data_IF_585354527827
#
_entry.id   IF_585354527827
#
_cell.length_a   1.000
_cell.length_b   1.000
_cell.length_c   1.000
_cell.angle_alpha   90.00
_cell.angle_beta   90.00
_cell.angle_gamma   90.00
#
_symmetry.space_group_name_H-M   'P 1'
#
loop_
_entity.id
_entity.type
_entity.pdbx_description
1 polymer ?
#
# COMPACT_ATOMS: atom_id res chain seq x y z
N UNK A 1 -2.74 0.55 11.77
CA UNK A 1 -3.23 1.83 11.29
C UNK A 1 -1.73 2.72 11.05
N UNK A 2 -0.39 2.58 11.88
CA UNK A 2 0.51 2.99 11.51
C UNK A 2 1.26 2.46 10.47
N UNK A 3 1.47 1.29 9.66
CA UNK A 3 1.25 0.81 8.19
C UNK A 3 1.34 2.01 7.30
N UNK A 4 -0.14 2.09 7.60
CA UNK A 4 -0.87 3.04 6.62
C UNK A 4 -0.04 4.88 6.40
N UNK A 5 0.06 5.05 7.69
CA UNK A 5 0.53 6.56 7.43
C UNK A 5 1.54 6.53 6.62
N UNK A 6 3.26 5.64 7.17
CA UNK A 6 4.19 5.54 6.31
C UNK A 6 3.63 5.29 5.34
N UNK A 7 2.68 4.46 4.59
CA UNK A 7 2.54 4.58 3.26
C UNK A 7 1.57 5.88 2.02
N UNK A 8 1.64 6.58 3.42
CA UNK A 8 0.75 8.37 2.40
C UNK A 8 1.51 9.10 1.78
N UNK A 9 3.06 8.92 1.76
CA UNK A 9 3.60 9.76 0.85
C UNK A 9 3.65 9.31 -0.83
N UNK A 10 4.10 8.38 -0.44
CA UNK A 10 4.17 7.22 -1.81
C UNK A 10 2.69 6.92 -2.20
N UNK A 11 1.48 6.38 -1.50
CA UNK A 11 0.58 6.46 -2.46
C UNK A 11 -0.69 7.83 -3.06
N UNK A 12 0.08 8.99 -2.14
CA UNK A 12 -0.54 9.96 -2.34
C UNK A 12 -0.05 10.59 -3.23
N UNK A 13 1.02 10.54 -3.95
CA UNK A 13 2.23 11.18 -5.31
C UNK A 13 1.26 10.25 -6.21
N UNK A 14 1.22 8.73 -5.90
CA UNK A 14 0.60 8.48 -7.11
C UNK A 14 -0.80 8.65 -8.10
N UNK A 15 -1.68 8.58 -6.59
CA UNK A 15 -2.76 9.10 -6.46
C UNK A 15 -3.04 10.77 -7.24
N UNK A 16 -2.46 11.45 -6.98
CA UNK A 16 -2.38 12.70 -7.43
C UNK A 16 -2.01 12.63 -8.67
N UNK A 17 -0.76 12.01 -9.06
CA UNK A 17 -1.10 11.94 -10.72
C UNK A 17 -1.73 11.49 -11.93
N UNK A 18 -2.44 10.54 -11.26
CA UNK A 18 -3.55 10.11 -12.05
C UNK A 18 -4.81 10.82 -11.94
N UNK A 19 -5.13 11.71 -11.27
CA UNK A 19 -5.98 11.85 -10.82
C UNK A 19 -6.15 14.09 -11.69
N UNK A 20 -5.07 14.33 -12.35
CA UNK A 20 -5.40 15.30 -12.99
C UNK A 20 -6.46 15.55 -13.78
N UNK A 21 -6.82 16.47 -13.42
CA UNK A 21 -7.99 17.39 -14.18
C UNK A 21 -9.21 16.74 -13.52
N UNK A 22 -9.82 15.92 -12.20
CA UNK A 22 -10.88 15.37 -11.64
C UNK A 22 -11.47 16.49 -10.69
N UNK A 23 -12.06 16.61 -10.32
CA UNK A 23 -13.12 17.25 -9.16
C UNK A 23 -12.78 16.82 -7.96
N UNK A 24 -12.00 17.79 -7.02
CA UNK A 24 -12.11 17.19 -5.48
C UNK A 24 -13.08 15.92 -5.04
N UNK A 25 -14.26 16.17 -5.52
CA UNK A 25 -15.04 15.66 -4.67
C UNK A 25 -15.25 14.05 -5.61
N UNK A 26 -14.73 14.13 -7.34
CA UNK A 26 -14.51 13.14 -7.50
C UNK A 26 -13.30 12.29 -7.18
N UNK A 27 -12.13 12.76 -6.93
CA UNK A 27 -11.62 12.29 -6.77
C UNK A 27 -11.16 11.55 -5.11
N UNK A 28 -12.08 12.08 -4.42
CA UNK A 28 -12.56 11.90 -2.77
C UNK A 28 -13.49 10.10 -2.95
N UNK A 29 -14.13 10.49 -3.64
CA UNK A 29 -15.16 9.23 -4.10
C UNK A 29 -14.76 8.16 -4.51
N UNK A 30 -14.06 8.41 -5.61
CA UNK A 30 -12.76 7.03 -6.59
C UNK A 30 -11.95 6.71 -5.49
N UNK A 31 -10.82 7.47 -4.46
CA UNK A 31 -10.17 6.60 -3.95
C UNK A 31 -10.80 6.07 -2.72
N UNK A 32 -11.69 6.33 -2.35
CA UNK A 32 -12.42 5.50 -1.14
C UNK A 32 -13.65 4.75 -1.57
N UNK A 33 -14.25 5.18 -2.94
CA UNK A 33 -15.16 3.66 -3.02
C UNK A 33 -14.34 2.35 -4.09
N UNK A 34 -13.67 2.53 -4.86
CA UNK A 34 -13.02 2.10 -5.36
C UNK A 34 -11.87 0.84 -4.80
N UNK A 35 -11.03 1.01 -3.82
CA UNK A 35 -10.65 0.50 -2.89
C UNK A 35 -11.19 -0.62 -2.22
N UNK A 36 -11.94 0.19 -1.30
CA UNK A 36 -12.98 -0.39 -0.42
C UNK A 36 -13.69 -1.58 -0.84
N UNK A 37 -14.67 -1.14 -2.21
CA UNK A 37 -15.57 -2.86 -2.83
C UNK A 37 -14.30 -3.49 -3.32
N UNK A 38 -13.36 -3.43 -3.88
CA UNK A 38 -12.06 -4.57 -3.89
C UNK A 38 -11.86 -4.88 -2.81
N UNK A 39 -12.09 -4.25 -1.66
CA UNK A 39 -11.61 -4.97 -0.70
C UNK A 39 -12.63 -5.88 0.36
N UNK A 40 -13.74 -5.43 0.11
CA UNK A 40 -14.96 -5.82 0.26
C UNK A 40 -15.10 -7.51 -0.34
N UNK A 41 -14.77 -7.37 -1.33
CA UNK A 41 -15.34 -8.44 -2.23
C UNK A 41 -13.77 -9.81 -2.59
N UNK A 42 -12.31 -8.74 -2.20
CA UNK A 42 -11.48 -9.63 -1.64
C UNK A 42 -11.56 -10.45 0.16
N UNK A 43 -11.59 -9.94 0.60
CA UNK A 43 -11.80 -10.83 2.33
C UNK A 43 -13.60 -11.01 2.52
N UNK A 44 -14.49 -10.44 1.57
CA UNK A 44 -15.80 -11.69 1.58
C UNK A 44 -15.08 -13.12 1.12
N UNK A 45 -14.62 -13.24 -0.11
CA UNK A 45 -14.84 -14.39 -0.98
C UNK A 45 -13.75 -14.98 0.14
N UNK A 46 -12.44 -14.87 0.17
CA UNK A 46 -11.45 -15.26 0.60
C UNK A 46 -11.28 -15.69 2.40
N UNK A 47 -12.01 -14.88 2.90
CA UNK A 47 -12.49 -14.96 4.83
C UNK A 47 -13.35 -15.29 4.49
N UNK A 48 -14.68 -15.53 3.71
CA UNK A 48 -15.86 -16.48 3.55
C UNK A 48 -15.40 -18.25 3.53
N UNK A 49 -14.35 -17.97 3.30
CA UNK A 49 -13.86 -19.82 2.76
C UNK A 49 -13.25 -20.01 3.87
N UNK A 50 -12.49 -19.10 4.48
CA UNK A 50 -11.96 -19.95 5.97
C UNK A 50 -12.80 -19.46 7.10
N UNK A 51 -13.91 -19.45 6.80
CA UNK A 51 -15.02 -18.85 8.08
C UNK A 51 -16.03 -20.15 7.95
N UNK A 52 -16.19 -20.62 6.58
CA UNK A 52 -17.42 -21.48 6.04
C UNK A 52 -16.41 -22.94 6.87
N UNK A 53 -15.18 -22.95 6.20
CA UNK A 53 -14.21 -24.27 7.02
C UNK A 53 -14.34 -24.47 8.55
N UNK A 54 -14.23 -23.41 9.21
CA UNK A 54 -13.98 -23.31 10.64
C UNK A 54 -15.16 -23.52 11.35
N UNK A 55 -16.11 -23.61 10.26
CA UNK A 55 -17.66 -23.82 10.94
C UNK A 55 -18.07 -25.06 10.73
N UNK A 56 -17.67 -25.61 9.76
CA UNK A 56 -18.16 -27.18 9.45
C UNK A 56 -17.21 -28.40 9.80
N UNK A 57 -16.27 -27.00 10.92
CA UNK A 57 -15.05 -28.54 11.38
C UNK A 57 -14.77 -29.08 10.83
N UNK A 58 -14.25 -29.08 9.24
CA UNK A 58 -13.64 -30.02 8.53
C UNK A 58 -12.64 -29.09 7.94
N UNK A 59 -11.17 -28.40 8.92
CA UNK A 59 -10.14 -28.28 8.55
C UNK A 59 -9.07 -26.98 9.62
N UNK A 60 -8.51 -27.23 9.31
CA UNK A 60 -6.77 -26.76 10.17
C UNK A 60 -6.51 -25.29 9.82
N UNK A 61 -7.34 -24.94 8.93
CA UNK A 61 -6.45 -23.61 8.34
C UNK A 61 -6.55 -22.41 9.30
N UNK A 62 -7.54 -22.17 10.51
CA UNK A 62 -7.45 -21.71 11.79
C UNK A 62 -6.21 -22.23 12.51
N UNK A 63 -5.77 -23.23 12.68
CA UNK A 63 -4.80 -23.83 13.75
C UNK A 63 -3.17 -23.10 13.09
N UNK A 64 -3.20 -22.84 11.18
CA UNK A 64 -2.49 -22.30 10.48
C UNK A 64 -2.20 -20.62 10.26
N UNK A 65 -3.64 -19.97 10.85
CA UNK A 65 -3.07 -18.97 11.25
C UNK A 65 -2.61 -18.46 12.80
N UNK A 66 -2.02 -19.70 13.33
CA UNK A 66 -1.33 -19.36 14.74
C UNK A 66 -0.01 -20.00 14.48
N UNK A 67 0.36 -20.57 13.96
CA UNK A 67 1.75 -21.50 13.74
C UNK A 67 2.69 -21.22 12.31
N UNK A 68 1.68 -20.68 11.55
CA UNK A 68 2.01 -20.56 9.77
C UNK A 68 1.24 -19.49 9.07
N UNK A 69 1.53 -18.11 9.24
CA UNK A 69 0.31 -16.98 8.86
C UNK A 69 0.70 -17.52 7.36
N UNK A 70 2.51 -17.22 6.88
CA UNK A 70 2.85 -17.13 5.14
C UNK A 70 2.75 -18.36 4.58
N UNK A 71 2.02 -19.42 5.22
CA UNK A 71 2.01 -20.75 4.39
C UNK A 71 -0.03 -20.89 4.11
N UNK A 72 -0.47 -19.96 5.14
CA UNK A 72 -2.05 -19.79 4.55
C UNK A 72 -2.70 -19.61 3.60
N UNK A 73 -2.22 -18.77 2.66
CA UNK A 73 -2.69 -18.54 1.00
C UNK A 73 -2.80 -19.43 0.86
N UNK A 74 -1.41 -20.32 0.75
CA UNK A 74 -1.42 -21.82 -0.37
C UNK A 74 -2.54 -22.99 0.21
N UNK A 75 -2.25 -22.93 1.70
CA UNK A 75 -3.40 -23.73 2.41
C UNK A 75 -4.82 -23.57 1.79
N UNK A 76 -5.05 -22.63 1.96
CA UNK A 76 -6.66 -21.64 1.15
C UNK A 76 -6.33 -22.06 -0.35
N UNK A 77 -5.89 -21.76 -0.92
CA UNK A 77 -5.81 -22.54 -2.27
C UNK A 77 -6.19 -23.82 -2.80
N UNK A 78 -5.25 -24.36 -1.87
CA UNK A 78 -5.77 -25.97 -1.39
C UNK A 78 -6.67 -26.71 -1.49
N UNK A 79 -7.49 -25.71 -1.05
CA UNK A 79 -9.27 -25.92 -0.78
C UNK A 79 -10.34 -25.90 -2.09
N UNK A 80 -9.43 -25.28 -2.90
CA UNK A 80 -10.35 -24.78 -4.36
C UNK A 80 -9.90 -25.56 -5.50
N UNK A 81 -10.70 -25.92 -6.63
CA UNK A 81 -10.72 -26.75 -7.40
C UNK A 81 -9.34 -25.80 -8.54
N UNK A 82 -8.56 -26.62 -8.78
CA UNK A 82 -7.40 -26.27 -9.77
C UNK A 82 -6.37 -25.64 -8.70
N UNK A 83 -6.06 -26.09 -7.56
CA UNK A 83 -4.97 -25.51 -6.60
C UNK A 83 -3.46 -25.33 -7.47
N UNK A 84 -2.89 -26.13 -8.21
CA UNK A 84 -1.72 -25.84 -8.66
C UNK A 84 -1.78 -24.60 -9.59
N UNK A 85 -2.80 -24.82 -10.45
CA UNK A 85 -2.78 -23.20 -11.29
C UNK A 85 -2.90 -22.03 -10.29
N UNK A 86 -3.91 -22.04 -9.41
CA UNK A 86 -4.26 -20.98 -8.68
C UNK A 86 -3.09 -20.34 -8.12
N UNK A 87 -2.19 -21.88 -7.23
CA UNK A 87 -1.01 -21.30 -6.88
C UNK A 87 -0.03 -21.09 -7.42
N UNK A 88 0.27 -21.57 -9.21
CA UNK A 88 1.15 -20.72 -9.81
C UNK A 88 1.01 -19.62 -10.31
N UNK A 89 -0.22 -18.67 -10.33
CA UNK A 89 -0.89 -17.64 -10.67
C UNK A 89 -0.14 -16.85 -9.66
N UNK A 90 -0.81 -17.44 -8.40
CA UNK A 90 -0.76 -16.41 -7.17
C UNK A 90 0.99 -16.21 -6.81
N UNK A 91 1.99 -17.32 -6.92
CA UNK A 91 3.03 -16.62 -7.18
C UNK A 91 3.60 -15.72 -7.75
N UNK A 92 2.93 -16.32 -9.37
CA UNK A 92 3.35 -14.93 -10.21
C UNK A 92 2.88 -13.49 -10.12
N UNK A 93 1.70 -13.22 -9.42
CA UNK A 93 1.07 -12.19 -9.16
C UNK A 93 1.90 -11.16 -8.06
N UNK A 94 2.63 -11.88 -6.53
CA UNK A 94 3.15 -12.04 -6.18
C UNK A 94 4.38 -11.21 -6.31
N UNK A 95 5.27 -11.43 -7.40
CA UNK A 95 6.58 -11.72 -7.89
C UNK A 95 5.96 -10.02 -8.53
N UNK A 96 4.91 -9.96 -9.47
CA UNK A 96 4.96 -8.70 -10.52
C UNK A 96 4.73 -7.72 -9.50
N UNK A 97 4.03 -7.85 -8.38
CA UNK A 97 3.68 -6.80 -7.34
C UNK A 97 4.32 -6.86 -6.53
N UNK A 98 5.63 -7.03 -6.11
CA UNK A 98 6.88 -6.88 -5.66
C UNK A 98 7.56 -6.13 -6.62
N UNK A 99 8.01 -6.50 -7.74
CA UNK A 99 8.61 -5.84 -8.60
C UNK A 99 7.71 -4.38 -9.14
N UNK A 100 6.74 -4.68 -9.29
CA UNK A 100 6.12 -3.61 -9.66
C UNK A 100 6.20 -1.91 -8.60
N UNK A 101 5.66 -2.65 -7.09
CA UNK A 101 5.96 -2.03 -6.39
C UNK A 101 7.48 -1.65 -5.82
N UNK A 102 8.61 -2.31 -5.74
CA UNK A 102 10.18 -1.33 -5.54
C UNK A 102 10.05 -0.55 -6.78
N UNK A 103 9.64 -0.64 -8.02
CA UNK A 103 9.79 0.50 -9.07
C UNK A 103 9.48 1.65 -8.71
N UNK A 104 7.59 1.77 -8.29
CA UNK A 104 7.55 3.15 -8.06
C UNK A 104 7.79 3.37 -6.49
N UNK A 105 8.35 2.59 -5.57
CA UNK A 105 8.80 3.02 -4.72
C UNK A 105 10.04 3.94 -4.36
N UNK A 106 10.97 3.34 -5.83
CA UNK A 106 12.45 3.76 -6.58
C UNK A 106 12.08 5.32 -6.80
N UNK A 107 11.36 5.29 -7.64
CA UNK A 107 10.79 6.63 -8.21
C UNK A 107 10.30 7.36 -7.38
N UNK A 108 9.32 7.23 -6.31
CA UNK A 108 8.57 8.02 -5.47
C UNK A 108 10.06 8.52 -4.64
N UNK A 109 10.76 7.85 -3.78
CA UNK A 109 12.26 8.15 -3.60
C UNK A 109 13.03 9.08 -4.25
N UNK A 110 13.43 8.98 -5.27
CA UNK A 110 14.22 9.77 -6.16
C UNK A 110 13.86 10.71 -6.26
N UNK A 111 12.16 11.64 -6.68
CA UNK A 111 11.49 12.78 -7.09
C UNK A 111 11.65 13.05 -5.31
N UNK A 112 12.05 12.74 -4.72
CA UNK A 112 12.10 13.50 -3.15
C UNK A 112 13.59 13.42 -2.87
N UNK A 113 14.43 12.46 -3.68
CA UNK A 113 15.90 13.01 -2.96
C UNK A 113 16.29 14.03 -4.39
N UNK A 114 15.36 14.15 -5.32
CA UNK A 114 16.08 15.33 -6.28
C UNK A 114 15.00 16.86 -6.00
N UNK A 115 14.93 16.46 -5.15
CA UNK A 115 14.00 18.45 -4.98
C UNK A 115 12.36 18.52 -5.45
N UNK A 116 12.31 17.24 -5.77
CA UNK A 116 10.57 17.05 -6.28
C UNK A 116 10.64 16.79 -7.83
N UNK A 117 11.89 17.01 -8.12
CA UNK A 117 11.80 16.35 -9.74
C UNK A 117 11.16 15.26 -9.92
N UNK A 118 10.14 15.55 -11.03
CA UNK A 118 9.10 14.70 -11.54
C UNK A 118 9.51 13.86 -12.59
N UNK A 119 10.51 13.69 -13.14
CA UNK A 119 11.29 12.93 -13.67
C UNK A 119 13.01 12.35 -13.01
N UNK A 120 13.08 11.87 -12.32
CA UNK A 120 14.43 11.64 -11.34
C UNK A 120 14.90 10.56 -12.47
N UNK A 121 16.81 10.95 -12.84
CA UNK A 121 17.76 10.52 -13.24
C UNK A 121 17.42 8.41 -13.10
N UNK A 122 17.58 7.42 -14.28
CA UNK A 122 17.64 6.36 -13.86
C UNK A 122 18.48 6.17 -12.81
N UNK A 123 19.53 6.50 -12.90
CA UNK A 123 21.58 6.47 -11.73
C UNK A 123 20.17 6.53 -10.58
N UNK A 124 19.97 7.52 -9.99
CA UNK A 124 18.90 7.81 -8.22
C UNK A 124 17.47 6.03 -8.32
N UNK A 125 16.86 6.03 -9.15
CA UNK A 125 16.21 5.04 -9.24
C UNK A 125 16.60 3.51 -9.03
N UNK A 126 17.76 3.65 -9.54
CA UNK A 126 18.42 2.12 -9.52
C UNK A 126 18.58 2.16 -8.20
N UNK A 127 19.73 3.48 -7.55
CA UNK A 127 20.17 3.40 -6.58
C UNK A 127 19.34 2.95 -5.14
N UNK A 128 18.13 3.46 -5.41
CA UNK A 128 17.03 3.12 -4.66
C UNK A 128 16.20 1.75 -4.34
N UNK A 129 16.45 1.75 -6.05
CA UNK A 129 15.88 0.07 -5.51
C UNK A 129 17.35 -1.18 -5.55
N UNK A 130 17.75 -0.64 -5.51
CA UNK A 130 18.73 -1.72 -5.12
C UNK A 130 19.21 -1.51 -3.50
N UNK A 131 18.90 -0.24 -3.08
CA UNK A 131 18.78 0.09 -1.45
C UNK A 131 17.39 -0.46 -0.82
N UNK A 132 16.43 -0.95 -1.77
CA UNK A 132 15.33 -1.26 -1.35
C UNK A 132 15.57 -3.00 -1.35
N UNK A 133 15.81 -3.64 -2.13
CA UNK A 133 16.44 -4.74 -2.34
C UNK A 133 17.34 -5.32 -1.18
N UNK A 134 18.18 -4.54 -0.70
CA UNK A 134 19.38 -5.01 0.30
C UNK A 134 18.68 -5.06 1.30
N UNK A 135 17.51 -4.18 2.14
CA UNK A 135 16.68 -4.18 2.85
C UNK A 135 15.75 -5.10 2.81
N UNK A 136 15.37 -5.37 1.97
CA UNK A 136 14.28 -6.42 1.70
C UNK A 136 15.18 -8.00 2.31
N UNK A 137 16.20 -8.29 1.47
CA UNK A 137 16.70 -9.09 1.68
C UNK A 137 17.39 -9.71 3.33
N UNK A 138 17.66 -8.33 4.13
CA UNK A 138 18.26 -8.34 4.84
C UNK A 138 17.27 -8.51 6.16
N UNK A 139 16.03 -8.11 6.14
CA UNK A 139 14.97 -8.60 6.40
C UNK A 139 14.25 -10.07 6.28
N UNK A 140 14.22 -10.72 5.18
CA UNK A 140 14.36 -12.66 4.68
C UNK A 140 15.18 -12.78 5.70
N UNK A 141 16.36 -12.48 5.90
CA UNK A 141 17.40 -13.52 6.39
C UNK A 141 17.36 -13.18 7.57
N UNK A 142 16.68 -12.02 8.69
CA UNK A 142 16.42 -11.96 9.96
C UNK A 142 15.28 -12.81 10.44
N UNK A 143 14.52 -13.40 9.72
CA UNK A 143 13.69 -14.95 9.69
C UNK A 143 12.55 -14.12 11.21
N UNK A 144 12.44 -12.96 11.44
CA UNK A 144 11.84 -12.49 12.13
C UNK A 144 10.34 -11.40 12.01
N UNK A 145 9.61 -11.88 11.15
CA UNK A 145 8.37 -11.29 11.16
C UNK A 145 7.79 -10.07 12.69
N UNK A 146 8.12 -10.85 13.93
CA UNK A 146 8.52 -9.56 14.72
C UNK A 146 9.27 -8.12 14.69
N UNK A 147 10.26 -8.36 14.10
CA UNK A 147 11.49 -7.57 13.93
C UNK A 147 10.95 -6.44 12.55
N UNK A 148 10.51 -7.38 11.58
CA UNK A 148 10.06 -6.30 10.51
C UNK A 148 8.73 -5.10 10.90
N UNK A 149 7.77 -6.21 11.66
CA UNK A 149 6.66 -5.67 12.00
C UNK A 149 7.44 -4.05 13.26
N UNK A 150 8.15 -4.10 13.98
CA UNK A 150 8.75 -3.06 14.76
C UNK A 150 9.46 -2.23 14.27
N UNK A 151 10.47 -2.50 13.19
CA UNK A 151 10.87 -1.28 12.31
C UNK A 151 9.92 -0.72 11.58
N UNK A 152 8.99 -1.05 11.33
CA UNK A 152 8.06 -0.64 10.38
C UNK A 152 7.36 0.43 11.17
N UNK A 153 6.98 -0.12 12.23
CA UNK A 153 5.79 0.78 13.46
C UNK A 153 6.73 1.85 13.89
N UNK A 154 8.42 1.36 14.40
CA UNK A 154 8.77 2.77 14.70
C UNK A 154 9.14 3.89 13.29
N UNK A 155 9.83 3.55 12.04
CA UNK A 155 10.07 4.54 11.17
C UNK A 155 8.89 5.05 10.65
N UNK A 156 7.46 4.69 10.92
CA UNK A 156 6.30 5.47 10.73
C UNK A 156 5.82 6.44 11.47
N UNK A 157 6.48 6.31 12.81
CA UNK A 157 5.95 7.46 14.10
C UNK A 157 6.47 8.49 13.46
N UNK A 158 7.64 9.02 13.05
CA UNK A 158 7.56 10.85 12.67
C UNK A 158 6.29 10.88 11.53
N UNK A 159 6.31 10.24 10.94
CA UNK A 159 4.92 10.00 9.86
C UNK A 159 3.74 10.53 10.01
N UNK A 160 3.31 10.44 11.66
CA UNK A 160 2.15 11.11 12.02
C UNK A 160 2.22 11.83 12.32
N UNK A 161 3.01 13.05 12.41
CA UNK A 161 2.97 14.19 12.55
C UNK A 161 3.14 15.03 11.82
N UNK A 162 4.18 14.62 10.28
CA UNK A 162 3.31 15.11 9.66
C UNK A 162 2.67 15.14 8.42
N UNK A 163 1.91 13.86 9.18
CA UNK A 163 0.33 13.75 8.07
C UNK A 163 -0.25 15.27 8.83
N UNK A 164 0.14 15.20 10.20
CA UNK A 164 -0.96 16.16 11.12
C UNK A 164 -0.72 17.50 10.51
N UNK A 165 0.48 17.85 10.10
CA UNK A 165 1.10 19.29 9.23
C UNK A 165 0.62 19.29 8.43
N UNK A 166 0.29 17.86 7.14
CA UNK A 166 0.20 18.28 5.55
C UNK A 166 -1.30 18.35 5.77
N UNK A 167 -2.16 18.29 6.83
CA UNK A 167 -2.91 18.38 6.56
C UNK A 167 -3.85 19.94 7.37
N UNK A 168 -3.31 20.08 8.53
CA UNK A 168 -2.93 21.86 8.89
C UNK A 168 -2.40 23.08 7.24
N UNK A 169 -1.48 22.22 6.44
CA UNK A 169 -0.81 23.20 5.99
C UNK A 169 -1.78 22.98 4.41
N UNK A 170 -2.77 21.93 4.01
CA UNK A 170 -3.80 21.44 3.11
C UNK A 170 -5.20 21.99 3.59
N UNK A 171 -5.49 21.94 4.64
CA UNK A 171 -6.63 22.90 4.82
C UNK A 171 -6.18 24.63 4.84
N UNK A 172 -5.38 25.21 5.15
CA UNK A 172 -4.94 26.31 4.94
C UNK A 172 -4.93 27.10 3.39
N UNK A 173 -4.41 26.13 2.60
CA UNK A 173 -4.35 26.50 1.19
C UNK A 173 -5.35 26.28 0.55
N UNK A 174 -6.53 25.27 0.90
CA UNK A 174 -8.03 25.66 0.73
C UNK A 174 -8.45 26.67 0.83
N UNK A 175 -8.57 27.60 2.11
CA UNK A 175 -8.87 28.74 2.64
C UNK A 175 -8.45 29.99 1.85
N UNK A 176 -6.80 29.99 1.12
CA UNK A 176 -6.67 31.14 0.44
C UNK A 176 -6.97 30.79 -0.99
N UNK A 177 -7.23 29.72 -1.68
CA UNK A 177 -7.83 29.75 -2.91
C UNK A 177 -9.44 30.26 -2.67
N UNK A 178 -10.44 29.84 -2.10
CA UNK A 178 -11.42 30.19 -1.99
C UNK A 178 -11.76 31.68 -1.54
N UNK A 179 -10.80 32.44 -0.99
CA UNK A 179 -10.56 34.02 -0.68
C UNK A 179 -10.19 34.19 -2.17
N UNK A 180 -9.06 33.66 -2.51
CA UNK A 180 -9.27 34.48 -3.59
C UNK A 180 -9.72 34.26 -5.08
N UNK A 181 -10.53 33.13 -5.20
CA UNK A 181 -12.15 33.15 -5.90
C UNK A 181 -12.55 34.05 -5.62
N UNK A 182 -13.18 34.27 -4.29
CA UNK A 182 -13.85 35.18 -3.68
C UNK A 182 -14.00 36.82 -4.18
N UNK A 183 -12.15 37.06 -4.15
CA UNK A 183 -12.08 38.26 -4.67
C UNK A 183 -12.13 38.42 -6.21
N UNK A 184 -11.74 37.70 -6.95
CA UNK A 184 -12.29 37.62 -8.49
C UNK A 184 -13.64 37.72 -9.09
N UNK A 185 -14.56 37.14 -8.13
CA UNK A 185 -15.60 37.18 -8.22
C UNK A 185 -16.45 38.72 -7.78
N UNK A 186 -15.31 39.69 -7.34
CA UNK A 186 -16.24 40.22 -6.57
C UNK A 186 -15.52 42.29 -7.44
N UNK A 187 -14.45 41.44 -8.79
CA UNK A 187 -14.07 42.60 -9.07
C UNK A 187 -14.33 42.64 -10.60
#
# INVERSE_FOLDING_TARGET
MVWWIAWGPFVGVFVARISKGRTIREFVLGVLIGPTLFSTIWFGAFGGVGLYETLTQQGDLLALTQTNVERMTFALLDRLPFSSLTTLATVLAAFLFVVTSVVSAAFVLGTFSTGGNPNPSVRIRLIWGGLLGVLGAAMILSGSTQAMKTLIALGALPFVFITVLLMVCFIRAFREDTAKEASHAAG
#
